data_IF_146218101134
#
_entry.id   IF_146218101134
#
_cell.length_a   1.000
_cell.length_b   1.000
_cell.length_c   1.000
_cell.angle_alpha   90.00
_cell.angle_beta   90.00
_cell.angle_gamma   90.00
#
_symmetry.space_group_name_H-M   'P 1'
#
loop_
_entity.id
_entity.type
_entity.pdbx_description
1 polymer ?
#
# COMPACT_ATOMS: atom_id res chain seq x y z
N UNK A 1 -16.55 -54.57 -10.84
CA UNK A 1 -16.43 -53.72 -10.95
C UNK A 1 -16.86 -52.28 -12.18
N UNK A 2 -17.90 -51.51 -12.12
CA UNK A 2 -18.56 -50.77 -13.13
C UNK A 2 -18.05 -49.70 -12.45
N UNK A 3 -16.92 -48.65 -12.92
CA UNK A 3 -17.08 -46.93 -13.04
C UNK A 3 -17.60 -46.44 -13.68
N UNK A 4 -18.95 -45.96 -12.71
CA UNK A 4 -19.80 -44.84 -13.43
C UNK A 4 -19.36 -44.07 -14.04
N UNK A 5 -20.01 -44.34 -15.06
CA UNK A 5 -19.37 -43.05 -16.26
C UNK A 5 -19.65 -41.90 -15.96
N UNK A 6 -20.71 -41.47 -14.87
CA UNK A 6 -20.26 -39.96 -14.43
C UNK A 6 -18.92 -40.01 -13.32
N UNK A 7 -18.42 -40.27 -13.12
CA UNK A 7 -17.50 -40.68 -12.00
C UNK A 7 -16.31 -40.47 -12.87
N UNK A 8 -16.18 -41.15 -14.29
CA UNK A 8 -14.79 -40.71 -15.12
C UNK A 8 -15.19 -39.18 -15.47
N UNK A 9 -16.78 -39.05 -16.36
CA UNK A 9 -17.01 -37.23 -16.56
C UNK A 9 -16.24 -36.24 -15.37
N UNK A 10 -16.50 -36.93 -14.05
CA UNK A 10 -16.19 -35.67 -12.96
C UNK A 10 -14.80 -35.33 -12.81
N UNK A 11 -13.84 -36.72 -12.84
CA UNK A 11 -12.56 -36.68 -12.81
C UNK A 11 -11.45 -35.85 -14.27
N UNK A 12 -12.40 -36.24 -15.38
CA UNK A 12 -11.93 -35.76 -16.40
C UNK A 12 -11.72 -34.31 -16.77
N UNK A 13 -13.21 -33.69 -15.97
CA UNK A 13 -13.38 -32.36 -15.82
C UNK A 13 -12.44 -31.78 -14.74
N UNK A 14 -12.25 -32.15 -13.30
CA UNK A 14 -11.07 -31.93 -12.50
C UNK A 14 -9.93 -32.07 -12.80
N UNK A 15 -9.70 -32.71 -13.73
CA UNK A 15 -8.28 -33.00 -14.16
C UNK A 15 -8.40 -31.99 -15.26
N UNK A 16 -8.96 -31.43 -16.28
CA UNK A 16 -8.95 -30.10 -17.75
C UNK A 16 -8.72 -29.00 -16.23
N UNK A 17 -9.68 -28.49 -15.49
CA UNK A 17 -9.83 -27.08 -14.68
C UNK A 17 -8.30 -27.33 -13.74
N UNK A 18 -7.56 -28.74 -13.33
CA UNK A 18 -6.31 -28.22 -12.81
C UNK A 18 -5.14 -28.06 -14.14
N UNK A 19 -5.54 -28.55 -14.85
CA UNK A 19 -4.36 -28.59 -15.71
C UNK A 19 -4.25 -27.37 -16.54
N UNK A 20 -5.65 -26.22 -16.77
CA UNK A 20 -5.56 -25.35 -17.04
C UNK A 20 -5.43 -24.06 -16.38
N UNK A 21 -5.81 -24.42 -14.94
CA UNK A 21 -5.36 -23.46 -13.82
C UNK A 21 -4.10 -23.50 -13.49
N UNK A 22 -3.17 -24.86 -13.63
CA UNK A 22 -1.61 -24.94 -14.14
C UNK A 22 -0.86 -24.04 -14.89
N UNK A 23 -1.40 -23.63 -15.91
CA UNK A 23 -0.96 -22.64 -17.03
C UNK A 23 -1.52 -21.56 -16.74
N UNK A 24 -3.00 -21.11 -16.47
CA UNK A 24 -3.22 -20.39 -16.62
C UNK A 24 -2.98 -19.63 -15.05
N UNK A 25 -2.98 -20.08 -13.79
CA UNK A 25 -2.49 -18.77 -12.92
C UNK A 25 -1.21 -18.08 -12.78
N UNK A 26 0.20 -18.90 -13.55
CA UNK A 26 1.17 -18.48 -13.57
C UNK A 26 1.55 -17.09 -14.15
N UNK A 27 0.54 -17.24 -15.34
CA UNK A 27 0.53 -16.88 -16.26
C UNK A 27 -0.22 -15.38 -16.42
N UNK A 28 -1.36 -15.54 -15.78
CA UNK A 28 -2.17 -14.05 -15.23
C UNK A 28 -1.81 -13.61 -14.03
N UNK A 29 -0.48 -14.10 -13.04
CA UNK A 29 -0.09 -14.00 -12.15
C UNK A 29 1.52 -13.28 -12.17
N UNK A 30 1.84 -12.87 -13.26
CA UNK A 30 3.00 -12.17 -14.35
C UNK A 30 2.98 -11.17 -14.27
N UNK A 31 3.72 -10.11 -13.73
CA UNK A 31 4.29 -8.59 -13.92
C UNK A 31 3.32 -8.59 -15.23
N UNK A 32 4.10 -8.51 -16.05
CA UNK A 32 3.85 -8.12 -17.65
C UNK A 32 2.29 -8.50 -18.47
N UNK A 33 1.38 -9.78 -17.73
CA UNK A 33 -0.11 -9.80 -17.75
C UNK A 33 -0.70 -8.68 -17.80
N UNK A 34 -0.38 -8.19 -16.17
CA UNK A 34 -1.18 -6.99 -15.91
C UNK A 34 -0.72 -5.74 -16.78
N UNK A 35 0.76 -5.40 -16.86
CA UNK A 35 1.24 -4.72 -17.87
C UNK A 35 0.55 -4.55 -19.49
N UNK A 36 -0.08 -5.53 -19.75
CA UNK A 36 -1.03 -5.49 -21.07
C UNK A 36 -2.18 -4.69 -21.07
N UNK A 37 -2.08 -4.57 -20.15
CA UNK A 37 -3.61 -2.98 -19.68
C UNK A 37 -3.21 -1.88 -19.85
N UNK A 38 -3.63 -0.93 -20.70
CA UNK A 38 -2.52 0.58 -20.90
C UNK A 38 -2.81 1.32 -19.20
N UNK A 39 -3.52 0.67 -18.47
CA UNK A 39 -4.06 1.51 -17.37
C UNK A 39 -3.48 1.27 -15.97
N UNK A 40 -3.28 0.15 -16.40
CA UNK A 40 -2.00 -0.37 -15.22
C UNK A 40 -0.50 -0.15 -15.79
N UNK A 41 -0.47 -0.23 -17.14
CA UNK A 41 1.45 0.18 -17.30
C UNK A 41 1.73 1.55 -16.40
N UNK A 42 1.13 2.34 -16.36
CA UNK A 42 2.44 3.44 -15.64
C UNK A 42 2.72 2.65 -14.42
N UNK A 43 1.90 1.83 -13.26
CA UNK A 43 1.75 1.52 -12.29
C UNK A 43 2.75 0.71 -12.64
N UNK A 44 3.16 -0.43 -13.74
CA UNK A 44 3.79 -1.57 -14.17
C UNK A 44 5.56 -0.32 -14.09
N UNK A 45 5.61 0.34 -15.10
CA UNK A 45 6.91 0.78 -15.45
C UNK A 45 7.34 1.47 -13.67
N UNK A 46 6.61 2.13 -13.29
CA UNK A 46 7.31 2.80 -11.64
C UNK A 46 7.68 1.41 -10.85
N UNK A 47 6.90 0.64 -10.92
CA UNK A 47 6.99 -0.88 -10.40
C UNK A 47 8.65 -1.54 -10.58
N UNK A 48 8.66 -1.73 -11.55
CA UNK A 48 10.16 -2.17 -12.22
C UNK A 48 11.47 -0.93 -11.94
N UNK A 49 10.94 -0.27 -11.60
CA UNK A 49 12.55 0.27 -11.03
C UNK A 49 12.41 0.71 -9.41
N UNK A 50 11.41 0.20 -8.70
CA UNK A 50 11.16 0.35 -7.39
C UNK A 50 12.20 -0.51 -6.57
N UNK A 51 12.15 -0.46 -5.34
CA UNK A 51 12.57 -1.25 -4.22
C UNK A 51 11.88 -2.73 -4.38
N UNK A 52 10.96 -3.14 -5.05
CA UNK A 52 10.05 -4.09 -5.14
C UNK A 52 9.59 -5.03 -6.02
N UNK A 53 11.14 -4.44 -7.01
CA UNK A 53 10.64 -4.80 -8.39
C UNK A 53 10.62 -6.45 -8.70
N UNK A 54 11.63 -7.10 -7.83
CA UNK A 54 11.41 -8.61 -7.66
C UNK A 54 10.62 -9.36 -6.81
N UNK A 55 9.53 -8.35 -6.45
CA UNK A 55 7.82 -9.35 -6.09
C UNK A 55 6.93 -9.10 -6.93
N UNK A 56 5.58 -10.17 -7.28
CA UNK A 56 5.56 -9.48 -8.28
C UNK A 56 4.03 -9.00 -7.49
N UNK A 57 3.34 -8.87 -8.94
CA UNK A 57 1.92 -7.81 -8.41
C UNK A 57 1.03 -8.42 -7.64
N UNK A 58 1.18 -9.72 -7.83
CA UNK A 58 -0.34 -10.85 -6.94
C UNK A 58 0.32 -11.02 -5.30
N UNK A 59 1.38 -10.59 -5.27
CA UNK A 59 2.60 -10.98 -3.94
C UNK A 59 1.89 -9.91 -3.46
N UNK A 60 1.52 -8.53 -3.77
CA UNK A 60 0.62 -7.75 -3.03
C UNK A 60 -0.71 -7.76 -2.98
N UNK A 61 -1.22 -7.86 -4.15
CA UNK A 61 -2.70 -7.20 -4.62
C UNK A 61 -3.28 -8.52 -4.67
N UNK A 62 -3.07 -9.47 -3.96
CA UNK A 62 -3.93 -10.77 -4.07
C UNK A 62 -3.41 -11.73 -2.70
N UNK A 63 -4.87 -11.56 -1.62
CA UNK A 63 -4.50 -11.84 -0.52
C UNK A 63 -3.87 -13.76 -0.09
N UNK A 64 -3.31 -13.84 0.55
CA UNK A 64 -2.52 -15.63 -0.44
C UNK A 64 -3.89 -16.75 0.56
N UNK A 65 -5.25 -16.73 1.00
CA UNK A 65 -5.98 -17.41 1.29
C UNK A 65 -6.52 -17.47 0.66
N UNK A 66 -7.58 -18.80 0.68
CA UNK A 66 -8.65 -19.68 -0.71
C UNK A 66 -9.36 -17.88 -1.00
N UNK A 67 -10.29 -17.79 0.01
CA UNK A 67 -11.11 -16.73 0.36
C UNK A 67 -10.74 -15.58 -0.81
N UNK A 68 -9.04 -15.04 -0.19
CA UNK A 68 -8.63 -13.94 -0.71
C UNK A 68 -8.34 -13.83 -2.22
N UNK A 69 -7.77 -14.94 -2.91
CA UNK A 69 -7.60 -15.43 -4.05
C UNK A 69 -8.41 -15.47 -4.29
N UNK A 70 -10.20 -15.86 -4.30
CA UNK A 70 -11.39 -15.85 -5.06
C UNK A 70 -11.83 -14.88 -5.17
N UNK A 71 -11.87 -14.00 -4.34
CA UNK A 71 -12.15 -12.53 -3.97
C UNK A 71 -11.38 -11.17 -5.24
N UNK A 72 -10.31 -11.30 -4.65
CA UNK A 72 -8.79 -10.14 -5.22
C UNK A 72 -8.07 -10.62 -6.66
N UNK A 73 -8.23 -12.10 -6.86
CA UNK A 73 -7.32 -12.43 -8.33
C UNK A 73 -8.69 -12.90 -9.23
N UNK A 74 -9.59 -13.89 -8.54
CA UNK A 74 -11.03 -13.94 -9.87
C UNK A 74 -11.69 -13.23 -9.84
N UNK A 75 -12.52 -12.85 -8.52
CA UNK A 75 -13.99 -11.84 -9.08
C UNK A 75 -13.35 -10.41 -9.33
N UNK A 76 -12.18 -10.04 -8.64
CA UNK A 76 -11.66 -8.72 -9.29
C UNK A 76 -11.31 -8.61 -10.65
N UNK A 77 -10.32 -9.82 -11.26
CA UNK A 77 -9.60 -9.93 -12.57
C UNK A 77 -10.62 -10.17 -13.29
N UNK A 78 -11.68 -10.61 -13.27
CA UNK A 78 -12.62 -11.07 -14.30
C UNK A 78 -13.75 -9.82 -14.49
N UNK A 79 -13.86 -8.76 -13.26
CA UNK A 79 -14.31 -7.68 -13.18
C UNK A 79 -13.22 -6.50 -13.82
N UNK A 80 -12.03 -6.21 -13.97
CA UNK A 80 -11.24 -5.52 -14.63
C UNK A 80 -11.31 -6.00 -16.47
N UNK A 81 -11.31 -7.61 -16.11
CA UNK A 81 -11.31 -7.76 -17.60
C UNK A 81 -12.63 -7.17 -18.51
N UNK A 82 -13.85 -7.54 -18.30
CA UNK A 82 -14.95 -6.73 -18.15
C UNK A 82 -15.17 -5.30 -18.17
N UNK A 83 -14.77 -4.72 -17.10
CA UNK A 83 -14.26 -2.93 -17.67
C UNK A 83 -13.60 -2.84 -18.60
N UNK A 84 -12.64 -3.49 -18.96
CA UNK A 84 -11.39 -3.04 -20.23
C UNK A 84 -11.91 -3.59 -21.54
N UNK A 85 -12.87 -4.52 -21.52
CA UNK A 85 -13.49 -5.22 -22.97
C UNK A 85 -15.04 -4.37 -23.40
N UNK A 86 -15.60 -3.97 -21.46
CA UNK A 86 -16.63 -3.52 -22.70
C UNK A 86 -17.16 -2.03 -21.85
N UNK A 87 -16.10 -1.10 -21.67
CA UNK A 87 -16.47 -0.41 -20.73
C UNK A 87 -15.04 0.66 -20.66
N UNK A 88 -15.18 2.44 -20.42
CA UNK A 88 -14.40 2.82 -20.08
C UNK A 88 -13.23 2.63 -18.42
N UNK A 89 -11.98 2.00 -19.00
CA UNK A 89 -11.18 2.06 -17.61
C UNK A 89 -11.10 2.87 -17.12
N UNK A 90 -10.87 2.77 -15.80
CA UNK A 90 -10.39 3.76 -15.00
C UNK A 90 -9.09 4.65 -15.29
N UNK A 91 -8.67 5.69 -15.25
CA UNK A 91 -7.74 6.51 -15.35
C UNK A 91 -6.60 6.39 -14.30
N UNK A 92 -5.28 5.98 -15.11
CA UNK A 92 -4.22 5.98 -14.38
C UNK A 92 -4.07 6.42 -12.79
N UNK A 93 -4.47 8.09 -12.93
CA UNK A 93 -3.65 8.45 -12.07
C UNK A 93 -5.45 8.54 -10.71
N UNK A 94 -6.20 7.88 -10.84
CA UNK A 94 -7.33 7.72 -10.05
C UNK A 94 -7.99 6.00 -9.64
N UNK A 95 -6.87 5.06 -10.47
CA UNK A 95 -7.01 3.88 -10.04
C UNK A 95 -6.47 3.58 -8.35
N UNK A 96 -7.71 2.79 -7.67
CA UNK A 96 -7.50 2.65 -6.58
C UNK A 96 -7.71 1.18 -6.54
N UNK A 97 -6.44 0.60 -5.66
CA UNK A 97 -6.20 -0.93 -5.28
C UNK A 97 -6.19 -0.72 -3.90
N UNK A 98 -6.91 -1.94 -3.07
CA UNK A 98 -7.04 -2.00 -1.65
C UNK A 98 -5.15 -3.56 -1.39
N UNK A 99 -4.55 -3.11 -0.54
CA UNK A 99 -3.19 -3.29 -0.52
C UNK A 99 -3.75 -3.67 1.03
N UNK A 100 -3.72 -5.18 1.67
CA UNK A 100 -4.16 -5.57 2.80
C UNK A 100 -3.07 -5.21 4.22
N UNK A 101 -3.04 -4.76 4.81
CA UNK A 101 -1.88 -4.44 6.06
C UNK A 101 -1.37 -6.39 6.18
N UNK A 102 -2.14 -7.31 5.98
CA UNK A 102 -1.73 -8.72 6.24
C UNK A 102 -0.34 -9.17 4.60
N UNK A 103 -0.61 -8.62 3.87
CA UNK A 103 0.62 -8.91 3.07
C UNK A 103 1.40 -8.43 3.14
N UNK A 104 1.37 -7.39 3.58
CA UNK A 104 3.15 -6.51 3.92
C UNK A 104 3.31 -6.71 5.26
N UNK A 105 2.70 -7.38 6.30
CA UNK A 105 3.30 -8.20 7.34
C UNK A 105 3.54 -9.23 7.01
N UNK A 106 3.59 -10.26 5.92
CA UNK A 106 4.16 -11.44 5.73
C UNK A 106 5.42 -11.78 5.55
N UNK A 107 6.24 -10.52 4.66
CA UNK A 107 7.76 -10.32 4.74
C UNK A 107 7.79 -9.25 5.93
N UNK A 108 6.95 -7.93 6.39
CA UNK A 108 7.72 -7.29 7.16
C UNK A 108 7.39 -7.07 8.91
N UNK A 109 7.03 -8.46 9.23
CA UNK A 109 6.86 -8.34 10.96
C UNK A 109 7.18 -7.76 11.65
N UNK A 110 8.41 -7.62 11.93
CA UNK A 110 9.55 -7.31 12.53
C UNK A 110 9.12 -5.75 12.26
N UNK A 111 8.51 -4.82 11.77
CA UNK A 111 8.40 -3.53 12.17
C UNK A 111 7.48 -2.99 12.89
N UNK A 112 6.38 -4.08 13.61
CA UNK A 112 5.80 -3.70 14.19
C UNK A 112 6.42 -3.64 15.66
N UNK A 113 7.89 -3.88 16.00
CA UNK A 113 8.60 -3.80 16.85
C UNK A 113 9.45 -2.20 16.96
N UNK A 114 9.11 -1.66 15.67
CA UNK A 114 9.75 -0.01 15.55
C UNK A 114 8.61 0.98 16.03
N UNK A 115 9.20 1.46 17.34
CA UNK A 115 8.38 2.70 18.31
C UNK A 115 8.67 4.00 17.33
N UNK A 116 10.43 3.87 17.10
CA UNK A 116 10.78 5.35 16.45
C UNK A 116 11.91 5.12 15.29
N UNK A 117 11.48 6.11 14.51
CA UNK A 117 12.42 5.56 13.09
C UNK A 117 13.72 5.99 13.28
N UNK A 118 14.53 5.12 12.81
CA UNK A 118 15.77 5.23 13.24
C UNK A 118 16.11 6.68 12.46
N UNK A 119 17.43 7.12 12.90
CA UNK A 119 17.88 8.77 12.35
C UNK A 119 18.62 8.54 10.84
N UNK A 120 19.72 7.45 10.31
CA UNK A 120 19.70 7.25 9.36
C UNK A 120 18.21 7.11 7.94
N UNK A 121 17.03 7.12 8.46
CA UNK A 121 15.74 6.82 7.55
C UNK A 121 14.89 7.66 7.66
N UNK A 122 15.54 9.24 8.47
CA UNK A 122 14.80 10.01 8.53
C UNK A 122 15.88 11.21 7.41
N UNK A 123 14.75 11.96 6.81
CA UNK A 123 15.08 13.17 6.19
C UNK A 123 15.22 14.11 7.51
N UNK A 124 16.14 14.89 7.17
CA UNK A 124 16.54 16.58 7.55
C UNK A 124 15.15 17.48 6.99
N UNK A 125 14.94 18.33 8.36
CA UNK A 125 15.58 18.81 9.34
C UNK A 125 15.37 17.79 10.33
N UNK A 126 13.94 16.41 10.50
CA UNK A 126 13.68 15.67 11.07
C UNK A 126 14.85 14.41 12.33
N UNK A 127 15.69 14.18 10.90
CA UNK A 127 17.14 13.90 11.99
C UNK A 127 17.50 14.49 13.33
N UNK A 128 17.33 15.95 13.34
CA UNK A 128 17.79 16.71 14.52
C UNK A 128 16.85 16.27 16.00
N UNK A 129 15.39 16.07 15.46
CA UNK A 129 14.57 16.27 16.56
C UNK A 129 13.78 14.65 16.62
N UNK A 130 14.19 13.59 15.86
CA UNK A 130 13.45 12.20 16.09
C UNK A 130 12.35 11.94 15.56
N UNK A 131 11.81 10.84 15.31
CA UNK A 131 10.72 10.80 14.87
C UNK A 131 9.76 9.57 16.23
N UNK A 132 8.90 9.70 17.04
CA UNK A 132 8.37 8.83 17.57
C UNK A 132 7.05 8.40 16.48
N UNK A 133 7.04 7.22 15.98
CA UNK A 133 6.16 6.00 15.22
C UNK A 133 5.83 4.74 15.63
N UNK A 134 4.64 4.56 16.24
CA UNK A 134 4.93 3.03 16.52
C UNK A 134 3.86 2.48 15.53
N UNK A 135 3.97 1.78 14.93
CA UNK A 135 3.78 1.37 13.70
C UNK A 135 2.46 0.15 14.38
N UNK A 136 3.01 -0.86 15.22
CA UNK A 136 1.63 -1.47 16.12
C UNK A 136 0.75 -0.80 16.52
N UNK A 137 1.09 0.78 17.48
CA UNK A 137 0.10 1.06 17.95
C UNK A 137 -1.18 1.81 16.76
N UNK A 138 -0.37 2.00 15.43
CA UNK A 138 -1.02 2.76 14.09
C UNK A 138 -1.96 1.66 13.56
N UNK A 139 -1.54 0.47 13.42
CA UNK A 139 -2.46 -0.76 12.58
C UNK A 139 -2.97 -1.13 13.61
N UNK A 140 -3.19 -1.06 15.23
CA UNK A 140 -4.24 -1.59 15.76
C UNK A 140 -5.46 -0.17 15.87
N UNK A 141 -4.82 1.10 16.09
CA UNK A 141 -5.66 2.05 15.29
C UNK A 141 -6.69 1.94 14.17
N UNK A 142 -5.88 1.92 13.32
CA UNK A 142 -6.41 1.47 11.90
C UNK A 142 -7.64 0.30 12.05
N UNK A 143 -7.08 -0.50 12.45
CA UNK A 143 -7.87 -2.17 12.60
C UNK A 143 -9.09 -1.28 13.55
N UNK A 144 -9.08 -0.83 14.49
CA UNK A 144 -10.46 -0.27 15.39
C UNK A 144 -11.33 1.01 14.71
N UNK A 145 -10.42 1.50 14.37
CA UNK A 145 -11.32 2.57 13.50
C UNK A 145 -11.76 2.03 11.91
N UNK A 146 -11.64 0.45 11.76
CA UNK A 146 -12.53 -0.13 10.63
C UNK A 146 -13.06 1.04 8.96
N UNK A 147 -11.30 1.82 9.10
CA UNK A 147 -12.11 2.30 7.85
C UNK A 147 -10.96 1.71 6.53
N UNK A 148 -10.35 1.05 6.44
CA UNK A 148 -9.97 0.59 5.40
C UNK A 148 -8.09 0.96 5.34
N UNK A 149 -8.09 1.86 6.41
CA UNK A 149 -6.44 2.00 6.92
C UNK A 149 -5.74 1.15 6.90
N UNK A 150 -4.42 1.01 7.26
CA UNK A 150 -3.32 0.19 6.82
C UNK A 150 -1.94 0.86 6.71
N UNK A 151 -0.88 -0.15 6.03
CA UNK A 151 0.88 0.00 5.65
C UNK A 151 0.72 1.15 4.52
N UNK A 152 -0.42 0.93 3.59
CA UNK A 152 0.04 2.07 2.39
C UNK A 152 -1.08 3.38 2.58
N UNK A 153 -1.79 3.27 4.17
CA UNK A 153 -2.13 4.68 4.19
C UNK A 153 -1.07 5.87 4.65
N UNK A 154 -0.03 5.51 4.81
CA UNK A 154 1.29 6.38 4.97
C UNK A 154 2.30 6.13 3.56
N UNK A 155 2.70 4.85 3.59
CA UNK A 155 3.37 4.09 2.22
C UNK A 155 2.71 3.87 1.08
N UNK A 156 2.07 5.21 0.78
CA UNK A 156 1.00 5.14 -0.07
C UNK A 156 1.85 5.10 -2.00
N UNK A 157 3.41 5.26 -2.13
CA UNK A 157 4.35 5.59 -3.03
C UNK A 157 5.40 4.07 -2.79
N UNK A 158 5.24 2.67 -2.01
CA UNK A 158 6.41 1.31 -1.98
C UNK A 158 6.53 1.78 -3.40
N UNK A 159 5.75 1.37 -4.33
CA UNK A 159 5.90 0.79 -6.07
C UNK A 159 5.45 1.58 -7.22
N UNK A 160 4.25 2.24 -6.76
CA UNK A 160 3.84 3.12 -7.95
C UNK A 160 3.82 4.25 -7.85
N UNK A 161 4.65 5.06 -6.92
CA UNK A 161 5.16 6.34 -7.03
C UNK A 161 6.63 6.51 -7.40
N UNK A 162 7.35 7.68 -6.88
CA UNK A 162 8.44 8.10 -6.93
C UNK A 162 8.62 8.64 -5.26
N UNK A 163 10.10 8.22 -4.58
CA UNK A 163 9.83 9.13 -3.17
C UNK A 163 9.58 10.84 -3.35
N UNK A 164 9.18 11.19 -2.08
CA UNK A 164 8.76 12.45 -2.07
C UNK A 164 10.32 12.79 -2.49
N UNK A 165 10.70 14.37 -2.98
CA UNK A 165 12.03 14.65 -2.95
C UNK A 165 13.81 13.53 -3.12
N UNK A 166 13.09 12.46 -3.20
CA UNK A 166 13.86 11.22 -3.66
C UNK A 166 14.61 10.83 -2.44
N UNK A 167 14.01 10.98 -0.93
CA UNK A 167 14.14 10.38 0.16
C UNK A 167 14.47 9.11 0.38
N UNK A 168 14.60 7.75 0.97
CA UNK A 168 15.20 6.61 0.69
C UNK A 168 13.80 5.67 1.41
N UNK A 169 13.08 6.21 2.34
CA UNK A 169 11.98 6.19 2.60
C UNK A 169 11.08 6.97 2.16
N UNK A 170 9.71 6.10 1.65
CA UNK A 170 8.46 6.48 1.56
C UNK A 170 7.70 6.81 2.92
N UNK A 171 7.95 8.02 3.50
CA UNK A 171 7.38 8.61 4.88
C UNK A 171 5.99 9.51 4.09
N UNK A 172 4.47 9.48 4.71
CA UNK A 172 3.76 10.84 3.98
C UNK A 172 4.78 12.25 4.84
N UNK A 173 4.27 13.17 3.57
CA UNK A 173 4.69 14.59 3.55
C UNK A 173 4.18 14.92 5.64
N UNK A 174 5.90 15.56 6.31
CA UNK A 174 5.47 16.29 7.33
C UNK A 174 5.17 17.29 7.16
N UNK A 175 5.31 18.59 8.47
CA UNK A 175 4.69 19.54 8.53
C UNK A 175 5.45 20.50 7.31
N UNK A 176 4.01 20.70 6.68
CA UNK A 176 3.96 22.01 6.01
C UNK A 176 4.76 22.90 5.66
N UNK A 177 5.14 23.53 7.19
CA UNK A 177 5.59 24.81 7.72
C UNK A 177 7.56 24.53 7.65
N UNK A 178 7.53 22.95 8.16
CA UNK A 178 9.39 22.92 8.04
C UNK A 178 9.91 21.89 6.67
N UNK A 179 8.54 21.63 5.89
CA UNK A 179 9.07 21.52 4.42
C UNK A 179 9.38 22.32 3.61
N UNK A 180 10.44 23.09 4.18
CA UNK A 180 11.29 24.48 3.51
C UNK A 180 11.61 24.40 1.48
N UNK A 181 10.99 23.12 1.07
CA UNK A 181 11.42 23.28 -0.06
C UNK A 181 9.51 22.89 -0.47
N UNK A 182 9.14 23.51 -1.47
CA UNK A 182 7.81 22.89 -1.98
C UNK A 182 7.72 21.73 -2.23
N UNK A 183 7.20 20.65 -2.05
CA UNK A 183 7.02 19.77 -3.20
C UNK A 183 5.76 19.65 -3.77
N UNK A 184 5.58 19.84 -4.97
CA UNK A 184 4.64 19.27 -6.20
C UNK A 184 4.63 18.18 -7.21
N UNK A 185 3.53 17.24 -6.43
CA UNK A 185 2.71 16.33 -7.18
C UNK A 185 3.10 16.82 -8.61
N UNK A 186 3.33 15.66 -9.57
CA UNK A 186 3.24 15.97 -10.57
C UNK A 186 1.53 15.10 -11.52
N UNK A 187 0.83 14.90 -10.84
CA UNK A 187 0.03 14.30 -10.53
C UNK A 187 -1.31 15.52 -10.89
N UNK A 188 -2.47 15.38 -12.07
CA UNK A 188 -3.35 16.45 -11.93
C UNK A 188 -4.02 16.70 -10.92
N UNK A 189 -4.53 18.14 -10.94
CA UNK A 189 -5.57 18.57 -9.51
C UNK A 189 -6.86 17.45 -9.22
N UNK A 190 -6.94 17.31 -8.24
CA UNK A 190 -8.16 16.42 -8.41
C UNK A 190 -8.49 15.02 -8.28
N UNK A 191 -6.98 14.38 -8.92
CA UNK A 191 -6.87 13.45 -8.94
C UNK A 191 -6.28 12.53 -7.56
N UNK A 192 -6.60 11.27 -7.44
CA UNK A 192 -6.11 10.13 -6.08
C UNK A 192 -5.02 10.01 -5.69
N UNK A 193 -4.38 10.05 -7.16
CA UNK A 193 -2.65 10.01 -6.62
C UNK A 193 -1.95 10.96 -6.23
N UNK A 194 -2.21 12.69 -6.89
CA UNK A 194 -2.06 13.67 -6.41
C UNK A 194 -2.77 13.89 -4.83
N UNK A 195 -3.90 13.73 -4.49
CA UNK A 195 -4.34 13.05 -3.00
C UNK A 195 -3.52 12.52 -2.30
N UNK A 196 -2.80 11.34 -2.37
CA UNK A 196 -1.93 10.38 -1.78
C UNK A 196 -0.86 10.88 -1.44
N UNK A 197 -0.37 11.75 -2.59
CA UNK A 197 0.90 12.24 -2.79
C UNK A 197 0.96 13.78 -1.57
N UNK A 198 0.13 14.43 -1.42
CA UNK A 198 -0.40 15.29 -0.02
C UNK A 198 -0.57 14.82 0.89
N UNK A 199 -0.78 13.67 1.45
CA UNK A 199 -0.98 12.98 2.61
C UNK A 199 0.41 13.17 3.72
N UNK A 200 -0.31 13.76 5.01
CA UNK A 200 0.61 14.17 6.22
C UNK A 200 -0.07 13.41 7.14
N UNK A 201 0.69 13.34 7.88
CA UNK A 201 0.59 12.95 9.99
C UNK A 201 -0.85 13.54 10.38
N UNK A 202 -1.16 14.44 9.54
CA UNK A 202 -2.40 16.06 10.11
C UNK A 202 -3.93 15.21 10.05
N UNK A 203 -3.66 14.56 9.03
CA UNK A 203 -5.01 13.99 8.33
C UNK A 203 -5.66 12.74 9.28
N UNK A 204 -5.00 12.87 10.52
CA UNK A 204 -5.74 11.74 11.64
C UNK A 204 -5.38 12.69 12.66
N UNK A 205 -4.23 13.23 13.22
CA UNK A 205 -3.61 13.77 14.13
C UNK A 205 -4.02 15.62 13.81
N UNK A 206 -5.53 15.59 14.10
CA UNK A 206 -6.22 17.25 13.52
C UNK A 206 -6.33 17.63 14.83
N UNK A 207 -6.06 17.02 16.13
CA UNK A 207 -6.86 17.58 17.22
C UNK A 207 -8.22 17.12 17.65
N UNK A 208 -8.99 16.65 16.62
CA UNK A 208 -10.18 16.11 16.70
C UNK A 208 -10.81 14.80 16.41
N UNK A 209 -9.68 14.11 15.67
CA UNK A 209 -9.68 12.56 15.51
C UNK A 209 -9.34 12.24 17.63
N UNK A 210 -10.25 10.86 17.67
CA UNK A 210 -9.82 10.18 19.30
C UNK A 210 -9.65 8.60 19.01
N UNK A 211 -8.99 8.09 19.75
CA UNK A 211 -8.61 6.60 19.83
C UNK A 211 -8.88 6.09 21.28
N UNK A 212 -9.46 5.55 22.07
CA UNK A 212 -9.43 5.37 23.14
C UNK A 212 -10.39 6.61 23.76
N UNK A 213 -11.34 7.03 23.43
CA UNK A 213 -11.98 8.07 24.16
C UNK A 213 -10.36 9.30 24.15
N UNK A 214 -9.44 9.45 23.64
CA UNK A 214 -8.36 10.17 23.99
C UNK A 214 -8.51 11.15 22.35
N UNK A 215 -8.24 12.36 22.31
CA UNK A 215 -8.11 13.17 21.62
C UNK A 215 -6.18 12.66 21.13
N UNK A 216 -6.45 12.23 19.54
CA UNK A 216 -4.90 12.75 18.76
C UNK A 216 -4.39 13.98 19.04
N UNK A 217 -3.30 13.82 19.46
CA UNK A 217 -2.79 15.35 19.74
C UNK A 217 -1.42 15.32 18.80
N UNK A 218 -1.81 16.72 18.48
CA UNK A 218 -0.47 17.38 17.64
C UNK A 218 0.28 18.15 18.05
N UNK A 219 0.63 17.89 19.04
CA UNK A 219 2.08 18.34 20.28
C UNK A 219 3.20 17.26 19.33
N UNK A 220 4.16 18.88 19.52
CA UNK A 220 5.21 18.52 18.68
C UNK A 220 6.11 16.99 20.03
N UNK A 221 6.00 17.02 20.94
CA UNK A 221 6.71 16.03 22.09
C UNK A 221 5.43 14.62 21.83
N UNK A 222 4.62 14.74 20.92
CA UNK A 222 3.70 13.64 20.88
C UNK A 222 4.45 12.66 19.39
N UNK A 223 5.64 13.18 18.86
CA UNK A 223 5.84 12.95 17.39
C UNK A 223 7.14 13.03 17.53
N UNK A 224 7.73 13.92 18.25
CA UNK A 224 9.20 14.44 17.86
C UNK A 224 9.97 14.30 19.85
N UNK A 225 10.97 13.55 19.83
CA UNK A 225 12.18 13.43 20.89
C UNK A 225 12.15 14.43 21.70
N UNK A 226 11.11 14.79 22.97
CA UNK A 226 11.67 16.20 23.72
C UNK A 226 12.87 16.56 23.85
N UNK A 227 13.73 15.39 24.09
CA UNK A 227 15.05 16.17 24.50
C UNK A 227 15.48 16.60 23.65
N UNK A 228 15.25 16.38 22.02
CA UNK A 228 15.94 16.81 20.87
C UNK A 228 15.21 18.22 20.79
N UNK A 229 14.03 17.89 20.80
CA UNK A 229 13.42 19.55 20.65
C UNK A 229 13.73 20.51 21.14
N UNK A 230 13.91 20.59 22.69
CA UNK A 230 14.43 20.97 23.57
C UNK A 230 15.65 21.95 22.99
N UNK A 231 17.02 20.75 22.68
CA UNK A 231 17.89 21.62 21.94
C UNK A 231 18.32 21.86 20.76
N UNK A 232 17.04 21.88 19.87
CA UNK A 232 16.49 22.15 18.51
C UNK A 232 15.87 23.54 18.67
N UNK A 233 15.20 24.29 19.51
CA UNK A 233 14.16 25.45 19.79
C UNK A 233 15.14 26.26 20.35
N UNK A 234 16.44 26.33 21.58
CA UNK A 234 16.66 26.89 22.31
C UNK A 234 18.62 27.13 22.02
N UNK A 235 18.99 26.60 20.93
CA UNK A 235 20.23 26.85 20.06
C UNK A 235 19.97 27.83 19.10
#
# INVERSE_FOLDING_TARGET
>A
MTRKPKAIVIMAIVAAALALGGVAVPLTSHPRFCASCHNIKPSYDSWVVSTHKDVTCVDCHVRPTLEGYLNDKVKAGLKDVAISVFSTPTDAHNLQATVHTEVCLSCHRAILRVSEVAVRDLPPPVQKVGLVMSHRKHIEAFAKRAKGEGCTTCHSRVVHEKPIKGYPIVLPRGHVSEDSEPYYPDHPEGTKLRSAALADCFRCHDGNATYEGKVLDKRCETCHLPEKIASYLFN
#
